data_IF_344775897712
#
_entry.id   IF_344775897712
#
_cell.length_a   1.000
_cell.length_b   1.000
_cell.length_c   1.000
_cell.angle_alpha   90.00
_cell.angle_beta   90.00
_cell.angle_gamma   90.00
#
_symmetry.space_group_name_H-M   'P 1'
#
loop_
_entity.id
_entity.type
_entity.pdbx_description
1 polymer ?
#
# COMPACT_ATOMS: atom_id res chain seq x y z
N UNK A 1 8.61 6.57 -8.83
CA UNK A 1 8.15 5.15 -8.37
C UNK A 1 8.47 4.33 -7.62
N UNK A 2 8.08 2.69 -7.35
CA UNK A 2 8.42 1.96 -6.33
C UNK A 2 9.09 0.69 -6.62
N UNK A 3 9.09 0.79 -8.42
CA UNK A 3 10.17 -0.28 -8.88
C UNK A 3 11.27 -0.61 -8.51
N UNK A 4 11.95 0.35 -7.79
CA UNK A 4 13.40 0.01 -7.33
C UNK A 4 13.08 -1.17 -6.26
N UNK A 5 12.28 -1.15 -5.30
CA UNK A 5 11.75 -1.81 -4.33
C UNK A 5 11.22 -3.08 -4.30
N UNK A 6 10.76 -3.03 -5.90
CA UNK A 6 9.77 -4.40 -5.94
C UNK A 6 10.71 -5.98 -5.72
N UNK A 7 12.40 -5.82 -6.08
CA UNK A 7 13.20 -6.81 -5.76
C UNK A 7 13.19 -7.18 -4.20
N UNK A 8 13.35 -6.07 -3.93
CA UNK A 8 13.71 -5.98 -2.20
C UNK A 8 12.47 -6.71 -1.24
N UNK A 9 11.25 -6.46 -1.79
CA UNK A 9 10.22 -7.02 -1.44
C UNK A 9 9.84 -8.84 -1.63
N UNK A 10 10.54 -8.96 -2.45
CA UNK A 10 10.71 -10.51 -2.66
C UNK A 10 12.37 -11.30 -2.43
N UNK A 11 12.60 -10.38 -1.50
CA UNK A 11 13.92 -10.74 -0.47
C UNK A 11 13.40 -11.75 0.34
N UNK A 12 12.92 -12.75 0.20
CA UNK A 12 12.33 -13.66 0.63
C UNK A 12 13.21 -14.26 2.24
N UNK A 13 15.07 -14.54 1.33
CA UNK A 13 16.35 -15.05 2.07
C UNK A 13 16.95 -13.91 3.26
N UNK A 14 16.18 -12.28 3.15
CA UNK A 14 16.67 -11.52 3.99
C UNK A 14 15.92 -10.71 4.19
N UNK A 15 15.00 -11.18 5.45
CA UNK A 15 14.02 -10.44 6.25
C UNK A 15 14.09 -9.09 6.59
N UNK A 16 15.25 -8.81 6.98
CA UNK A 16 15.19 -7.40 6.87
C UNK A 16 15.62 -6.23 5.99
N UNK A 17 15.46 -6.72 4.75
CA UNK A 17 15.96 -6.19 3.55
C UNK A 17 13.98 -6.43 3.07
N UNK A 18 13.13 -6.60 3.31
CA UNK A 18 11.97 -7.02 2.83
C UNK A 18 11.41 -5.73 4.29
N UNK A 19 11.61 -5.72 5.30
CA UNK A 19 11.22 -5.22 6.45
C UNK A 19 11.55 -3.72 6.34
N UNK A 20 12.78 -3.34 5.82
CA UNK A 20 13.14 -1.71 5.12
C UNK A 20 12.84 -1.26 4.02
N UNK A 21 12.12 -2.24 2.99
CA UNK A 21 11.83 -1.73 1.50
C UNK A 21 10.38 -1.63 1.71
N UNK A 22 9.66 -2.17 2.89
CA UNK A 22 8.34 -2.06 3.30
C UNK A 22 8.22 -1.04 4.36
N UNK A 23 9.08 -0.57 5.02
CA UNK A 23 9.23 1.00 6.01
C UNK A 23 9.55 1.95 4.99
N UNK A 24 10.33 1.67 3.97
CA UNK A 24 10.61 2.76 2.97
C UNK A 24 9.49 3.37 2.40
N UNK A 25 8.63 2.38 2.06
CA UNK A 25 7.28 2.55 1.45
C UNK A 25 6.32 3.13 2.46
N UNK A 26 6.38 2.46 3.60
CA UNK A 26 5.07 3.63 4.53
C UNK A 26 5.55 4.70 5.08
N UNK A 27 6.18 5.15 5.13
CA UNK A 27 7.00 6.17 5.28
C UNK A 27 6.78 7.22 4.17
N UNK A 28 7.09 7.11 3.08
CA UNK A 28 6.64 7.87 1.79
C UNK A 28 5.16 7.97 1.82
N UNK A 29 4.32 6.86 2.00
CA UNK A 29 2.85 6.78 1.79
C UNK A 29 2.30 7.78 2.73
N UNK A 30 2.92 7.78 4.02
CA UNK A 30 2.53 8.62 5.22
C UNK A 30 2.71 10.00 4.78
N UNK A 31 3.91 10.50 4.36
CA UNK A 31 3.78 11.58 3.86
C UNK A 31 3.23 12.45 2.78
N UNK A 32 2.93 11.73 1.57
CA UNK A 32 1.92 12.33 0.73
C UNK A 32 1.00 11.33 0.27
N UNK A 33 -0.13 11.11 0.71
CA UNK A 33 -0.94 9.50 0.74
C UNK A 33 -1.48 9.68 -0.83
N UNK A 34 -1.74 10.89 -1.18
CA UNK A 34 -2.68 11.47 -2.49
C UNK A 34 -1.56 10.55 -3.83
N UNK A 35 -0.56 11.50 -3.97
CA UNK A 35 0.16 11.55 -5.02
C UNK A 35 1.45 10.35 -4.59
N UNK A 36 1.69 9.59 -3.37
CA UNK A 36 2.25 8.28 -3.82
C UNK A 36 0.91 6.49 -3.93
N UNK A 37 -0.23 6.75 -3.84
CA UNK A 37 -1.14 5.93 -3.17
C UNK A 37 -1.69 6.37 -4.91
N UNK A 38 -1.42 7.10 -5.67
CA UNK A 38 -1.97 7.41 -7.14
C UNK A 38 -0.57 6.52 -7.75
N UNK A 39 0.95 6.85 -7.66
CA UNK A 39 1.50 6.17 -7.98
C UNK A 39 2.02 4.47 -8.36
N UNK A 40 1.36 4.34 -6.69
CA UNK A 40 1.12 2.55 -6.39
C UNK A 40 0.01 2.04 -6.91
N UNK A 41 -1.08 2.23 -7.37
CA UNK A 41 -1.95 2.17 -8.35
C UNK A 41 -2.00 2.15 -9.54
N UNK A 42 -1.09 3.48 -10.21
CA UNK A 42 -0.42 3.11 -11.88
C UNK A 42 0.47 2.16 -12.15
N UNK A 43 1.16 1.78 -11.21
CA UNK A 43 2.23 0.95 -11.47
C UNK A 43 1.72 -0.42 -10.71
N UNK A 44 0.55 -0.62 -10.55
CA UNK A 44 0.09 -2.53 -10.01
C UNK A 44 0.80 -2.84 -8.68
N UNK A 45 1.26 -1.63 -7.77
CA UNK A 45 2.03 -1.98 -6.67
C UNK A 45 1.52 -2.59 -5.23
N UNK A 46 0.23 -1.85 -5.82
CA UNK A 46 -1.21 -2.03 -4.51
C UNK A 46 -1.04 -3.57 -4.88
N UNK A 47 -1.73 -4.49 -5.61
CA UNK A 47 -1.87 -6.20 -5.86
C UNK A 47 -0.26 -6.53 -5.26
N UNK A 48 0.43 -6.65 -5.75
CA UNK A 48 2.10 -6.41 -4.90
C UNK A 48 1.86 -6.98 -3.87
N UNK A 49 1.24 -5.79 -2.95
CA UNK A 49 1.63 -5.49 -1.47
C UNK A 49 0.15 -6.34 -0.98
N UNK A 50 -0.48 -6.65 -1.80
CA UNK A 50 -1.85 -7.40 -1.14
C UNK A 50 -1.62 -8.72 -0.85
N UNK A 51 -1.07 -9.44 -1.99
CA UNK A 51 0.12 -10.53 -1.87
C UNK A 51 0.63 -10.88 -1.07
N UNK A 52 1.40 -10.00 -0.81
CA UNK A 52 2.48 -10.36 -0.17
C UNK A 52 2.04 -10.09 1.68
N UNK A 53 0.97 -9.91 1.58
CA UNK A 53 0.08 -9.44 2.82
C UNK A 53 -0.25 -10.86 3.41
N UNK A 54 -0.95 -11.51 2.27
CA UNK A 54 -1.42 -12.37 2.24
C UNK A 54 -0.50 -14.37 2.20
N UNK A 55 0.05 -13.85 1.64
CA UNK A 55 1.78 -14.95 1.74
C UNK A 55 2.04 -14.85 3.39
N UNK A 56 2.03 -13.14 3.83
CA UNK A 56 3.10 -13.55 5.38
C UNK A 56 2.04 -13.93 6.69
N UNK A 57 0.59 -13.64 6.48
CA UNK A 57 -0.76 -13.76 7.33
C UNK A 57 -0.99 -15.64 7.38
N UNK A 58 -0.24 -16.11 6.15
CA UNK A 58 -0.60 -17.69 6.15
C UNK A 58 0.68 -18.52 6.28
N UNK A 59 1.80 -17.38 7.00
CA UNK A 59 2.86 -18.44 6.93
C UNK A 59 3.00 -17.94 8.93
N UNK A 60 3.43 -19.51 9.69
CA UNK A 60 3.50 -18.99 10.89
C UNK A 60 5.13 -18.56 11.51
N UNK A 61 5.86 -18.37 10.96
CA UNK A 61 6.91 -17.78 11.07
C UNK A 61 7.04 -15.92 10.84
N UNK A 62 6.08 -15.29 10.18
CA UNK A 62 6.48 -14.19 9.34
C UNK A 62 6.69 -13.18 10.72
N UNK A 63 7.29 -12.40 10.02
CA UNK A 63 7.46 -10.67 11.53
C UNK A 63 6.95 -10.08 11.66
N UNK A 64 5.76 -9.67 12.68
CA UNK A 64 4.77 -9.35 13.67
C UNK A 64 5.19 -8.17 12.51
N UNK A 65 5.90 -7.67 12.65
CA UNK A 65 6.18 -5.51 12.33
C UNK A 65 5.74 -5.40 10.62
N UNK A 66 6.74 -6.39 9.85
CA UNK A 66 6.55 -6.36 8.44
C UNK A 66 5.04 -6.45 8.53
N UNK A 67 4.25 -7.62 9.52
CA UNK A 67 2.47 -7.91 9.07
C UNK A 67 1.85 -6.40 8.93
N UNK A 68 2.56 -5.61 10.58
CA UNK A 68 1.88 -4.62 10.75
C UNK A 68 2.05 -3.10 10.01
N UNK A 69 2.75 -2.75 9.38
CA UNK A 69 3.70 -1.96 8.53
C UNK A 69 3.02 -1.79 7.26
N UNK A 70 2.63 -3.13 6.84
CA UNK A 70 2.08 -3.79 5.34
C UNK A 70 0.55 -3.49 5.41
N UNK A 71 0.01 -3.77 6.28
CA UNK A 71 -1.50 -3.57 7.06
C UNK A 71 -1.72 -2.21 7.00
N UNK A 72 -0.67 -1.69 7.76
CA UNK A 72 -1.06 -0.12 7.82
C UNK A 72 -0.70 0.66 6.03
N UNK A 73 0.02 0.11 4.98
CA UNK A 73 -0.07 1.02 4.04
C UNK A 73 -1.39 0.62 3.16
N UNK A 74 -1.80 -0.72 3.24
CA UNK A 74 -3.02 -1.43 2.65
C UNK A 74 -4.05 -0.33 3.37
N UNK A 75 -4.49 -0.01 4.40
CA UNK A 75 -4.91 0.68 5.11
C UNK A 75 -4.85 2.35 4.71
N UNK A 76 -3.82 2.99 4.50
CA UNK A 76 -3.47 4.51 3.82
C UNK A 76 -3.91 4.59 2.53
N UNK A 77 -3.76 3.32 1.79
CA UNK A 77 -3.83 3.38 1.12
C UNK A 77 -5.56 2.93 -0.12
N UNK A 78 -6.35 2.42 0.95
CA UNK A 78 -7.28 1.98 0.84
C UNK A 78 -8.59 3.37 -0.19
N UNK A 79 -9.22 3.00 -1.11
CA UNK A 79 -9.82 4.26 -1.71
C UNK A 79 -10.98 4.52 -0.89
N UNK A 80 -11.03 5.73 0.34
CA UNK A 80 -11.76 6.40 0.16
C UNK A 80 -13.05 6.69 -0.54
N UNK A 81 -14.30 5.63 -0.79
CA UNK A 81 -15.35 6.46 -1.22
C UNK A 81 -15.93 7.60 -1.10
N UNK A 82 -15.28 8.93 -1.37
CA UNK A 82 -15.87 9.84 -1.05
C UNK A 82 -17.47 9.93 -2.05
N UNK A 83 -17.96 9.72 -1.33
CA UNK A 83 -19.54 10.12 -1.90
C UNK A 83 -19.22 11.57 -2.61
N UNK A 84 -18.99 11.77 -3.77
CA UNK A 84 -19.76 12.50 -4.73
C UNK A 84 -21.00 12.76 -5.43
N UNK A 85 -21.81 12.55 -4.64
CA UNK A 85 -23.09 13.00 -5.33
C UNK A 85 -22.89 14.35 -4.55
N UNK A 86 -22.94 14.71 -6.39
CA UNK A 86 -23.36 16.15 -6.89
C UNK A 86 -24.78 16.82 -6.94
N UNK A 87 -24.55 17.95 -6.11
CA UNK A 87 -25.84 18.80 -6.02
C UNK A 87 -25.59 18.90 -7.66
N UNK A 88 -26.53 18.88 -8.30
CA UNK A 88 -26.99 19.27 -9.58
C UNK A 88 -28.80 18.71 -9.52
N UNK A 89 -29.85 19.30 -9.36
CA UNK A 89 -29.83 20.83 -10.05
C UNK A 89 -30.85 21.02 -9.68
N UNK A 90 -30.43 22.73 -8.60
CA UNK A 90 -31.70 23.48 -8.27
C UNK A 90 -31.95 24.29 -9.75
N UNK A 91 -32.75 23.92 -10.40
CA UNK A 91 -33.70 25.44 -11.05
C UNK A 91 -33.88 24.36 -11.90
N UNK A 92 -35.87 24.36 -12.19
CA UNK A 92 -36.47 24.45 -12.86
C UNK A 92 -37.53 25.34 -12.18
N UNK A 93 -38.03 26.70 -13.29
CA UNK A 93 -38.84 27.28 -13.51
C UNK A 93 -39.97 26.61 -13.75
#
# INVERSE_FOLDING_TARGET
>A
SFKPFLPLLHCIRLPVVQLWAVWAIHHVCSTDRARYGRIIREEKIYDIMQKLNDDLISSDCSDPLMVQLLKSILHLLKPHYSNRHRNSSAVAN
#
